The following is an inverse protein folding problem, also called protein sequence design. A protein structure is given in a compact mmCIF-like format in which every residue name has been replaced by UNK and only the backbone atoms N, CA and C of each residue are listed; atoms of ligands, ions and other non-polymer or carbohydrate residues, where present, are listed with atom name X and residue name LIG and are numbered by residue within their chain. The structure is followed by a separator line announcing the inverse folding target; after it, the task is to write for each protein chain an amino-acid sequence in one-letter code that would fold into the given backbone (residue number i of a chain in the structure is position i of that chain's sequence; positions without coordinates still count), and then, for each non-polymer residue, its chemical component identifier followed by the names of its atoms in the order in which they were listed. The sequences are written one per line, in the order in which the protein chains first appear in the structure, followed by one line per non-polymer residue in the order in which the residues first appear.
data_IF_465349731918
#
_entry.id   IF_465349731918
#
_cell.length_a   1.000
_cell.length_b   1.000
_cell.length_c   1.000
_cell.angle_alpha   90.00
_cell.angle_beta   90.00
_cell.angle_gamma   90.00
#
_symmetry.space_group_name_H-M   'P 1'
#
loop_
_entity.id
_entity.type
_entity.pdbx_description
1 polymer ?
#
# COMPACT_ATOMS: atom_id res chain seq x y z
N UNK A 1 30.39 -8.00 -26.56
CA UNK A 1 30.20 -6.40 -26.50
C UNK A 1 30.16 -5.63 -27.41
N UNK A 2 30.66 -5.98 -28.62
CA UNK A 2 30.66 -5.18 -29.79
C UNK A 2 29.18 -4.85 -30.76
N UNK A 3 28.27 -5.93 -30.40
CA UNK A 3 27.01 -5.93 -31.11
C UNK A 3 25.94 -4.70 -30.68
N UNK A 4 25.76 -4.49 -29.39
CA UNK A 4 24.48 -4.00 -29.01
C UNK A 4 24.96 -2.40 -29.04
N UNK A 5 26.06 -1.71 -29.90
CA UNK A 5 26.36 -0.93 -30.26
C UNK A 5 25.34 0.06 -31.64
N UNK A 6 24.57 -1.00 -32.06
CA UNK A 6 23.16 -0.85 -32.85
C UNK A 6 21.82 -0.57 -32.17
N UNK A 7 22.13 0.05 -31.19
CA UNK A 7 20.89 0.97 -29.55
C UNK A 7 20.68 2.22 -30.10
N UNK A 8 22.19 2.55 -30.63
CA UNK A 8 22.31 4.02 -30.50
C UNK A 8 21.40 4.61 -31.86
N UNK A 9 21.49 3.92 -33.02
CA UNK A 9 20.92 3.97 -34.13
C UNK A 9 19.28 3.66 -34.38
N UNK A 10 18.47 3.63 -33.36
CA UNK A 10 17.54 3.34 -33.77
C UNK A 10 16.33 4.36 -34.14
N UNK A 11 17.08 5.59 -33.66
CA UNK A 11 16.60 7.23 -34.64
C UNK A 11 15.95 7.10 -36.01
N UNK A 12 16.99 6.32 -36.60
CA UNK A 12 17.34 6.66 -37.87
C UNK A 12 16.83 5.49 -39.28
N UNK A 13 16.29 4.43 -38.28
CA UNK A 13 16.06 2.97 -38.78
C UNK A 13 14.15 3.21 -39.56
N UNK A 14 13.81 2.86 -40.74
CA UNK A 14 12.25 2.50 -41.46
C UNK A 14 11.72 1.81 -40.56
N UNK A 15 10.14 1.44 -40.12
CA UNK A 15 9.09 0.67 -39.48
C UNK A 15 9.60 -0.72 -39.42
N UNK A 16 10.05 -1.38 -40.91
CA UNK A 16 10.04 -2.92 -40.42
C UNK A 16 11.66 -2.87 -40.41
N UNK A 17 12.32 -2.33 -40.12
CA UNK A 17 13.93 -2.59 -40.09
C UNK A 17 14.23 -2.60 -38.39
N UNK A 18 12.93 -1.75 -37.74
CA UNK A 18 12.88 -1.36 -36.52
C UNK A 18 12.74 -2.05 -35.47
N UNK A 19 11.50 -3.19 -35.84
CA UNK A 19 10.72 -4.38 -35.43
C UNK A 19 11.95 -5.38 -35.88
N UNK A 20 12.22 -5.46 -36.69
CA UNK A 20 13.41 -6.89 -36.41
C UNK A 20 14.27 -6.80 -35.63
N UNK A 21 14.95 -5.58 -35.96
CA UNK A 21 16.07 -4.65 -34.66
C UNK A 21 15.81 -5.20 -33.37
N UNK A 22 14.76 -4.65 -32.91
CA UNK A 22 13.84 -4.49 -31.40
C UNK A 22 13.57 -6.53 -30.96
N UNK A 23 13.12 -7.19 -32.26
CA UNK A 23 13.57 -8.71 -32.01
C UNK A 23 14.47 -9.52 -31.83
N UNK A 24 15.33 -8.61 -32.42
CA UNK A 24 16.59 -9.49 -32.29
C UNK A 24 17.86 -9.22 -30.68
N UNK A 25 16.73 -7.67 -30.17
CA UNK A 25 17.71 -7.16 -29.14
C UNK A 25 16.97 -8.31 -28.18
N UNK A 26 15.73 -8.04 -28.34
CA UNK A 26 15.28 -9.18 -26.95
C UNK A 26 15.44 -10.40 -26.82
N UNK A 27 15.93 -11.23 -28.22
CA UNK A 27 16.10 -12.47 -27.89
C UNK A 27 17.22 -12.79 -27.30
N UNK A 28 18.19 -11.36 -27.39
CA UNK A 28 19.89 -11.85 -27.01
C UNK A 28 19.36 -11.53 -25.68
N UNK A 29 18.60 -10.42 -24.83
CA UNK A 29 18.29 -9.83 -23.60
C UNK A 29 17.78 -11.46 -23.01
N UNK A 30 16.61 -11.80 -23.62
CA UNK A 30 16.91 -13.10 -23.42
C UNK A 30 17.64 -14.56 -23.22
N UNK A 31 18.68 -14.56 -23.97
CA UNK A 31 19.78 -15.38 -24.06
C UNK A 31 20.77 -15.06 -22.83
N UNK A 32 20.84 -13.35 -22.99
CA UNK A 32 21.78 -12.84 -21.33
C UNK A 32 21.45 -13.68 -20.33
N UNK A 33 20.41 -13.27 -19.84
CA UNK A 33 19.30 -13.48 -18.88
C UNK A 33 19.63 -15.39 -18.31
N UNK A 34 19.42 -16.02 -19.45
CA UNK A 34 19.70 -17.37 -19.11
C UNK A 34 21.04 -17.75 -19.19
N UNK A 35 21.81 -17.10 -19.24
CA UNK A 35 23.55 -17.34 -19.24
C UNK A 35 24.41 -16.58 -17.81
N UNK A 36 23.11 -15.86 -16.95
CA UNK A 36 23.59 -15.56 -15.71
C UNK A 36 24.67 -14.55 -15.91
N UNK A 37 25.84 -13.74 -16.66
CA UNK A 37 27.21 -13.58 -16.68
C UNK A 37 27.62 -12.35 -16.12
N UNK A 38 26.36 -11.24 -16.23
CA UNK A 38 26.38 -10.14 -15.93
C UNK A 38 24.90 -9.34 -15.28
N UNK A 39 24.53 -9.49 -13.92
CA UNK A 39 23.00 -8.56 -13.97
C UNK A 39 23.36 -7.58 -13.65
N UNK A 40 24.32 -6.56 -13.68
CA UNK A 40 24.53 -4.97 -13.76
C UNK A 40 24.62 -4.88 -14.97
N UNK A 41 24.87 -5.77 -16.06
CA UNK A 41 25.19 -5.19 -17.10
C UNK A 41 23.98 -5.62 -18.42
N UNK A 42 23.53 -5.90 -17.97
CA UNK A 42 21.88 -6.99 -18.08
C UNK A 42 20.56 -5.54 -17.52
N UNK A 43 20.98 -4.96 -16.82
CA UNK A 43 20.22 -4.43 -15.85
C UNK A 43 19.96 -2.97 -16.52
N UNK A 44 21.18 -2.81 -17.28
CA UNK A 44 21.63 -1.26 -18.16
C UNK A 44 21.36 -1.63 -19.65
N UNK A 45 21.21 -2.58 -20.07
CA UNK A 45 20.92 -3.23 -21.51
C UNK A 45 19.03 -3.18 -21.22
N UNK A 46 18.94 -3.73 -20.53
CA UNK A 46 17.08 -3.17 -20.29
C UNK A 46 16.76 -2.09 -20.38
N UNK A 47 16.97 -1.26 -19.75
CA UNK A 47 16.64 0.10 -19.30
C UNK A 47 16.96 0.75 -20.96
N UNK A 48 17.64 0.45 -21.77
CA UNK A 48 18.24 1.32 -22.92
C UNK A 48 17.42 0.68 -23.85
N UNK A 49 16.54 -0.55 -24.02
CA UNK A 49 15.49 -1.25 -24.64
C UNK A 49 14.69 -0.73 -24.24
N UNK A 50 13.96 -0.21 -23.22
CA UNK A 50 12.89 0.34 -22.59
C UNK A 50 12.98 1.62 -23.12
N UNK A 51 13.94 2.45 -22.82
CA UNK A 51 13.99 3.64 -23.83
C UNK A 51 13.85 4.11 -25.47
N UNK A 52 14.50 3.05 -26.13
CA UNK A 52 14.13 2.77 -27.29
C UNK A 52 13.16 1.82 -27.96
N UNK A 53 11.91 1.51 -27.19
CA UNK A 53 10.56 0.84 -27.34
C UNK A 53 9.67 2.33 -26.69
N UNK A 54 9.87 3.16 -26.24
CA UNK A 54 9.53 4.18 -26.07
C UNK A 54 9.23 5.69 -27.02
N UNK A 55 10.83 5.84 -27.31
CA UNK A 55 11.30 6.36 -28.54
C UNK A 55 10.38 6.54 -29.92
N UNK A 56 10.18 5.02 -29.68
CA UNK A 56 10.11 4.12 -31.41
C UNK A 56 8.33 3.39 -31.25
N UNK A 57 7.40 3.91 -30.36
CA UNK A 57 6.17 3.75 -29.49
C UNK A 57 5.27 4.21 -31.06
N UNK A 58 5.69 5.83 -31.17
CA UNK A 58 4.69 6.13 -32.57
C UNK A 58 5.08 5.24 -33.83
N UNK A 59 5.56 4.75 -34.12
CA UNK A 59 5.78 3.96 -35.21
C UNK A 59 5.26 2.41 -35.21
N UNK A 60 5.35 1.88 -33.94
CA UNK A 60 5.11 0.86 -34.43
C UNK A 60 3.89 0.25 -33.92
N UNK A 61 3.25 -1.14 -35.00
CA UNK A 61 1.44 -1.08 -34.99
C UNK A 61 1.23 -1.71 -32.96
N UNK A 62 -0.36 -1.31 -32.69
CA UNK A 62 -0.68 -1.44 -31.20
C UNK A 62 -0.03 -2.93 -30.78
N UNK A 63 -0.10 -3.60 -31.27
CA UNK A 63 0.01 -5.31 -31.19
C UNK A 63 1.50 -5.00 -30.83
N UNK A 64 2.68 -4.65 -32.03
CA UNK A 64 4.07 -4.78 -31.39
C UNK A 64 4.46 -4.33 -30.26
N UNK A 65 3.90 -3.02 -29.62
CA UNK A 65 4.38 -2.53 -28.17
C UNK A 65 3.82 -3.39 -27.71
N UNK A 66 2.59 -4.24 -27.44
CA UNK A 66 2.23 -5.15 -26.47
C UNK A 66 2.87 -5.68 -26.16
N UNK A 67 3.50 -6.65 -27.26
CA UNK A 67 4.06 -8.01 -27.35
C UNK A 67 5.75 -7.35 -26.33
N UNK A 68 6.29 -6.44 -26.77
CA UNK A 68 7.46 -6.00 -26.54
C UNK A 68 7.18 -5.50 -25.05
N UNK A 69 6.50 -4.82 -24.51
CA UNK A 69 5.92 -4.64 -23.33
C UNK A 69 5.72 -5.78 -22.44
N UNK A 70 5.30 -6.76 -22.94
CA UNK A 70 5.18 -8.44 -22.23
C UNK A 70 6.49 -9.27 -21.73
N UNK A 71 7.02 -8.89 -22.85
CA UNK A 71 8.21 -9.31 -22.82
C UNK A 71 9.48 -8.23 -22.01
N UNK A 72 9.67 -7.01 -21.84
CA UNK A 72 10.13 -6.27 -20.87
C UNK A 72 9.80 -6.72 -19.59
N UNK A 73 8.50 -6.47 -19.23
CA UNK A 73 8.13 -7.00 -17.87
C UNK A 73 8.40 -8.71 -17.49
N UNK A 74 8.74 -9.41 -18.70
CA UNK A 74 9.38 -10.83 -18.17
C UNK A 74 10.60 -10.59 -17.91
N UNK A 75 11.82 -9.87 -18.44
CA UNK A 75 12.81 -10.19 -18.57
C UNK A 75 12.94 -9.20 -17.20
N UNK A 76 12.59 -8.10 -17.00
CA UNK A 76 12.27 -7.39 -15.61
C UNK A 76 12.19 -8.49 -14.29
N UNK A 77 11.05 -9.25 -14.49
CA UNK A 77 11.00 -10.44 -13.45
C UNK A 77 11.67 -11.25 -13.57
N UNK A 78 12.51 -11.92 -14.51
CA UNK A 78 13.55 -13.09 -14.64
C UNK A 78 14.76 -12.15 -13.80
N UNK A 79 14.96 -10.75 -13.96
CA UNK A 79 16.34 -10.46 -13.66
C UNK A 79 15.91 -10.34 -11.92
N UNK A 80 15.03 -9.84 -11.12
CA UNK A 80 14.50 -10.39 -9.78
C UNK A 80 14.64 -11.10 -9.38
N UNK A 81 13.77 -12.06 -10.23
CA UNK A 81 14.15 -13.27 -9.23
C UNK A 81 15.74 -14.24 -9.57
N UNK A 82 16.65 -13.92 -10.35
CA UNK A 82 17.89 -14.35 -10.18
C UNK A 82 18.70 -13.38 -8.86
N UNK A 83 18.39 -12.38 -8.65
CA UNK A 83 18.55 -11.17 -7.74
C UNK A 83 18.37 -11.90 -6.58
N UNK A 84 17.04 -12.56 -5.91
CA UNK A 84 16.39 -12.59 -4.58
C UNK A 84 17.29 -14.49 -4.60
N UNK A 85 17.48 -14.91 -5.68
CA UNK A 85 18.47 -16.24 -5.09
C UNK A 85 20.06 -16.61 -5.14
N UNK A 86 20.77 -14.67 -5.18
CA UNK A 86 21.79 -14.64 -4.74
C UNK A 86 21.84 -14.19 -3.59
N UNK A 87 20.73 -13.76 -2.73
CA UNK A 87 21.05 -13.13 -1.71
C UNK A 87 20.17 -14.22 -0.04
N UNK A 88 20.65 -15.46 0.09
CA UNK A 88 19.86 -16.17 1.43
C UNK A 88 21.31 -15.64 2.37
N UNK A 89 21.41 -14.66 2.77
CA UNK A 89 22.01 -14.58 3.90
C UNK A 89 21.55 -15.34 4.95
N UNK A 90 21.71 -16.17 5.36
CA UNK A 90 21.25 -17.38 6.71
C UNK A 90 21.48 -16.53 7.89
N UNK A 91 20.08 -15.48 8.39
CA UNK A 91 20.59 -14.74 10.04
C UNK A 91 20.81 -16.32 11.32
N UNK A 92 21.93 -15.84 11.46
CA UNK A 92 22.71 -16.29 12.71
C UNK A 92 22.71 -15.70 13.33
N UNK A 93 21.73 -16.49 14.78
CA UNK A 93 21.49 -15.87 15.57
C UNK A 93 23.00 -15.91 16.50
N UNK A 94 23.55 -14.94 17.16
CA UNK A 94 24.67 -14.66 18.22
C UNK A 94 24.53 -15.22 19.23
N UNK A 95 24.62 -16.53 20.08
CA UNK A 95 24.17 -17.08 21.46
C UNK A 95 25.64 -15.89 22.23
N UNK A 96 25.31 -15.21 23.23
CA UNK A 96 25.56 -14.62 24.81
C UNK A 96 26.27 -15.44 25.03
N UNK A 97 27.28 -15.72 25.96
CA UNK A 97 28.06 -16.44 26.47
C UNK A 97 27.27 -16.58 28.10
N UNK A 98 26.69 -17.36 28.91
CA UNK A 98 26.61 -17.45 30.28
C UNK A 98 27.70 -16.98 31.02
N UNK A 99 27.54 -15.94 31.89
CA UNK A 99 28.30 -15.79 32.84
C UNK A 99 27.52 -15.53 34.22
N UNK A 100 27.64 -16.55 35.15
CA UNK A 100 27.02 -16.08 36.23
C UNK A 100 27.40 -15.50 37.85
N UNK A 101 26.76 -15.36 38.14
CA UNK A 101 27.03 -14.57 39.63
C UNK A 101 27.30 -13.22 39.77
N UNK A 102 27.08 -12.49 41.41
CA UNK A 102 26.15 -12.97 42.35
C UNK A 102 25.16 -11.43 43.15
N UNK A 103 24.61 -11.69 43.87
CA UNK A 103 23.69 -10.75 44.66
C UNK A 103 24.20 -9.75 45.47
N UNK A 104 24.55 -8.25 45.53
CA UNK A 104 25.17 -7.33 46.13
C UNK A 104 24.26 -6.33 45.97
N UNK A 105 24.06 -5.29 47.05
CA UNK A 105 23.54 -4.17 47.72
C UNK A 105 23.47 -2.71 47.61
N UNK A 106 23.36 -1.64 47.14
CA UNK A 106 23.06 -0.35 47.55
C UNK A 106 23.83 0.63 46.40
N UNK A 107 23.18 1.33 46.28
CA UNK A 107 23.33 3.14 45.81
C UNK A 107 24.09 3.91 45.54
N UNK A 108 24.22 4.51 44.69
CA UNK A 108 24.38 6.09 44.00
C UNK A 108 24.94 6.75 42.89
N UNK A 109 24.26 7.63 42.07
CA UNK A 109 24.54 8.61 42.09
C UNK A 109 24.72 8.71 40.37
N UNK A 110 24.41 9.63 39.17
CA UNK A 110 24.12 10.26 38.55
C UNK A 110 23.73 9.68 37.01
N UNK A 111 22.67 10.43 36.49
CA UNK A 111 22.70 10.53 34.74
C UNK A 111 23.47 10.34 34.20
N UNK A 112 23.11 9.85 32.73
CA UNK A 112 22.15 10.20 32.38
C UNK A 112 21.22 9.18 30.74
N UNK A 113 20.93 9.43 30.00
CA UNK A 113 20.26 8.85 28.71
C UNK A 113 19.36 7.55 28.80
N UNK A 114 18.10 7.66 28.92
CA UNK A 114 17.06 6.54 28.29
C UNK A 114 16.99 6.31 27.02
N UNK A 115 18.14 5.83 26.52
CA UNK A 115 18.40 5.15 25.37
C UNK A 115 17.36 3.93 25.97
N UNK A 116 15.86 3.85 25.68
CA UNK A 116 14.78 2.74 25.94
C UNK A 116 15.15 1.57 24.69
N UNK A 117 15.77 0.57 25.28
CA UNK A 117 15.69 -0.70 24.93
C UNK A 117 14.14 -1.11 23.94
N UNK A 118 14.55 -1.51 23.25
CA UNK A 118 12.82 -2.59 22.21
C UNK A 118 12.62 -3.57 23.30
N UNK A 119 11.71 -3.17 24.13
CA UNK A 119 10.97 -4.05 25.28
C UNK A 119 9.94 -4.80 23.86
N UNK A 120 10.57 -6.07 23.87
CA UNK A 120 9.71 -7.23 23.45
C UNK A 120 8.37 -8.03 23.94
N UNK A 121 7.29 -7.00 24.16
CA UNK A 121 6.39 -7.35 24.58
C UNK A 121 5.18 -6.42 23.34
N UNK A 122 4.70 -6.91 22.30
CA UNK A 122 3.73 -6.12 21.50
C UNK A 122 2.42 -6.40 22.26
N UNK A 123 1.90 -5.88 23.55
CA UNK A 123 0.72 -5.35 24.14
C UNK A 123 0.10 -4.49 23.40
N UNK A 124 -1.39 -4.66 23.21
CA UNK A 124 -1.97 -3.99 22.59
C UNK A 124 -2.17 -2.83 23.08
N UNK A 125 -2.00 -1.61 22.39
CA UNK A 125 -2.27 -0.45 22.57
C UNK A 125 -3.36 0.13 23.03
N UNK A 126 -3.96 -0.06 24.20
CA UNK A 126 -5.20 0.22 24.66
C UNK A 126 -5.82 1.18 25.56
N UNK A 127 -7.29 2.09 25.48
CA UNK A 127 -7.98 2.98 26.08
C UNK A 127 -7.08 4.46 25.53
N UNK A 128 -6.78 4.43 24.45
CA UNK A 128 -6.10 6.07 23.92
C UNK A 128 -6.89 6.26 22.65
N UNK A 129 -6.49 7.98 22.69
CA UNK A 129 -6.99 8.88 21.65
C UNK A 129 -5.82 9.19 20.84
N UNK A 130 -5.38 8.87 19.69
CA UNK A 130 -4.32 8.74 18.67
C UNK A 130 -4.97 10.10 17.42
N UNK A 131 -4.24 10.82 17.64
CA UNK A 131 -4.29 11.71 16.06
C UNK A 131 -3.32 11.41 15.25
N UNK A 132 -4.29 11.23 14.22
CA UNK A 132 -3.32 10.98 12.80
C UNK A 132 -2.72 12.48 12.12
N UNK A 133 -1.84 12.65 12.30
CA UNK A 133 -0.82 13.88 11.89
C UNK A 133 0.01 13.92 10.79
N UNK A 134 0.59 12.62 10.05
CA UNK A 134 1.11 12.17 9.25
C UNK A 134 0.78 11.81 7.71
N UNK A 135 0.93 11.99 6.71
CA UNK A 135 0.29 11.70 5.24
C UNK A 135 0.60 10.03 5.17
N UNK A 136 1.45 9.51 5.71
CA UNK A 136 1.98 7.86 5.71
C UNK A 136 2.43 7.03 6.93
N UNK A 137 1.52 6.95 7.37
CA UNK A 137 0.88 6.59 8.84
C UNK A 137 0.05 5.44 8.86
N UNK A 138 0.88 4.32 9.80
CA UNK A 138 0.47 3.11 10.52
C UNK A 138 0.45 3.01 11.61
N UNK A 139 -1.04 2.49 11.92
CA UNK A 139 -1.46 1.84 13.61
C UNK A 139 -2.04 0.56 13.60
N UNK A 140 -0.87 -0.05 14.58
CA UNK A 140 -1.47 -1.68 14.22
C UNK A 140 -1.70 -1.82 15.89
N UNK A 141 -2.56 -2.80 16.47
CA UNK A 141 -2.69 -3.80 17.45
C UNK A 141 -3.25 -2.59 18.15
N UNK A 142 -4.59 -1.84 18.22
CA UNK A 142 -4.79 -1.30 19.21
C UNK A 142 -6.37 -1.70 19.46
N UNK A 143 -6.73 -1.78 20.82
CA UNK A 143 -7.91 -2.14 21.75
C UNK A 143 -8.66 -1.54 22.09
N UNK A 144 -9.96 -0.23 22.30
CA UNK A 144 -10.55 0.35 22.72
C UNK A 144 -10.09 1.95 22.35
N UNK A 145 -9.41 2.06 21.41
CA UNK A 145 -8.71 3.22 20.71
C UNK A 145 -9.48 4.18 20.11
N UNK A 146 -9.57 5.27 20.05
CA UNK A 146 -10.01 6.42 19.12
C UNK A 146 -8.89 7.23 18.49
N UNK A 147 -9.45 6.70 16.68
CA UNK A 147 -8.26 7.51 16.03
C UNK A 147 -9.07 8.73 15.33
N UNK A 148 -8.32 9.38 15.33
CA UNK A 148 -9.20 11.23 15.01
C UNK A 148 -8.55 11.25 14.06
N UNK A 149 -9.07 12.23 12.86
CA UNK A 149 -7.85 13.04 11.76
C UNK A 149 -8.58 14.54 11.66
N UNK A 150 -8.71 15.82 11.71
CA UNK A 150 -9.22 16.78 11.16
C UNK A 150 -8.47 17.48 10.17
N UNK A 151 -8.51 17.06 8.62
CA UNK A 151 -7.56 17.68 7.53
C UNK A 151 -8.23 18.34 6.65
N UNK A 152 -9.99 18.97 7.22
CA UNK A 152 -10.65 19.97 6.50
C UNK A 152 -10.04 21.23 6.41
N UNK A 153 -9.40 21.93 7.72
CA UNK A 153 -8.40 23.03 7.96
C UNK A 153 -7.39 23.59 7.50
N UNK A 154 -7.39 23.34 6.34
CA UNK A 154 -6.39 23.19 5.37
C UNK A 154 -5.46 25.02 5.36
N UNK A 155 -5.31 25.84 6.66
CA UNK A 155 -4.43 26.89 6.60
C UNK A 155 -2.74 26.19 6.61
N UNK A 156 -3.02 24.74 7.08
CA UNK A 156 -1.81 23.79 7.22
C UNK A 156 -1.41 23.15 5.84
N UNK A 157 -1.59 23.56 4.63
CA UNK A 157 -1.46 22.58 3.62
C UNK A 157 0.43 22.93 2.98
N UNK A 158 0.69 23.95 3.36
CA UNK A 158 2.14 24.04 3.16
C UNK A 158 2.86 23.26 3.45
N UNK A 159 3.05 22.08 4.03
CA UNK A 159 4.17 21.21 4.22
C UNK A 159 3.41 19.78 4.04
N UNK A 160 2.57 19.28 3.58
CA UNK A 160 1.64 18.42 2.92
C UNK A 160 2.03 18.02 1.51
N UNK A 161 2.08 18.66 0.70
CA UNK A 161 2.20 18.88 -0.46
C UNK A 161 3.11 18.57 -1.22
N UNK A 162 3.76 17.60 -0.72
CA UNK A 162 5.18 17.07 -1.65
C UNK A 162 3.67 15.53 -2.65
N UNK A 163 4.14 15.98 -3.75
CA UNK A 163 3.05 16.18 -5.04
C UNK A 163 2.96 14.42 -5.13
N UNK A 164 3.26 13.55 -4.14
CA UNK A 164 3.23 11.65 -4.05
C UNK A 164 1.64 11.36 -3.81
N UNK A 165 1.39 9.81 -4.11
CA UNK A 165 0.79 9.13 -3.62
C UNK A 165 0.67 8.59 -2.19
N UNK A 166 -0.10 8.79 -0.83
CA UNK A 166 0.16 8.28 0.36
C UNK A 166 -1.14 7.35 0.79
N UNK A 167 -0.38 6.65 1.60
CA UNK A 167 -1.38 5.57 2.85
C UNK A 167 -1.63 5.28 4.10
N UNK A 168 -2.60 5.53 4.12
CA UNK A 168 -3.00 5.22 5.73
C UNK A 168 -3.12 4.56 6.09
N UNK A 169 -2.87 3.15 6.87
CA UNK A 169 -3.42 2.03 7.28
C UNK A 169 -3.51 1.75 8.82
N UNK A 170 -4.32 0.63 8.75
CA UNK A 170 -4.63 0.92 10.46
C UNK A 170 -5.22 -0.60 10.24
N UNK A 171 -4.75 -1.34 11.48
CA UNK A 171 -4.70 -2.79 11.55
C UNK A 171 -4.67 -3.38 12.80
N UNK A 172 -5.22 -4.48 12.78
CA UNK A 172 -5.34 -5.16 13.96
C UNK A 172 -6.49 -4.52 14.86
N UNK A 173 -7.43 -4.01 14.47
CA UNK A 173 -8.81 -2.75 15.47
C UNK A 173 -9.63 -3.60 16.56
N UNK A 174 -9.49 -3.28 17.49
CA UNK A 174 -10.66 -3.77 18.10
C UNK A 174 -11.79 -3.12 19.03
N UNK A 175 -12.98 -3.05 18.79
CA UNK A 175 -13.29 -2.34 19.47
C UNK A 175 -13.19 -0.66 19.57
N UNK A 176 -12.51 -0.33 18.59
CA UNK A 176 -12.11 1.41 18.02
C UNK A 176 -12.88 2.02 17.89
N UNK A 177 -13.22 3.47 17.65
CA UNK A 177 -13.53 4.26 17.56
C UNK A 177 -12.50 4.88 15.62
N UNK A 178 -12.78 5.15 14.78
CA UNK A 178 -11.90 5.07 13.84
C UNK A 178 -13.00 6.71 13.61
N UNK A 179 -12.27 8.09 13.65
CA UNK A 179 -13.31 9.13 13.28
C UNK A 179 -12.49 10.03 12.24
N UNK A 180 -12.65 9.97 11.06
CA UNK A 180 -11.17 10.77 10.19
C UNK A 180 -12.41 11.65 9.39
N UNK A 181 -12.18 13.12 9.61
CA UNK A 181 -12.54 13.72 8.84
C UNK A 181 -11.74 14.74 7.88
N UNK A 182 -11.65 14.40 7.02
CA UNK A 182 -10.46 13.93 6.27
C UNK A 182 -9.43 13.62 6.48
N UNK A 183 -8.37 13.64 5.58
CA UNK A 183 -6.94 12.95 5.87
C UNK A 183 -5.42 13.53 5.49
N UNK A 184 -4.74 13.85 5.94
CA UNK A 184 -3.58 14.57 5.74
C UNK A 184 -2.76 14.41 4.04
N UNK A 185 -3.58 13.64 2.94
CA UNK A 185 -3.02 13.56 1.36
C UNK A 185 -4.36 13.57 0.92
N UNK A 186 -4.03 14.18 -0.24
CA UNK A 186 -5.57 13.98 -1.27
C UNK A 186 -4.98 13.16 -2.38
N UNK A 187 -4.09 12.61 -2.40
CA UNK A 187 -4.09 11.32 -3.08
C UNK A 187 -3.79 10.31 -2.66
N UNK A 188 -4.54 8.92 -2.80
CA UNK A 188 -3.88 7.59 -2.34
C UNK A 188 -4.66 6.86 -1.88
N UNK A 189 -4.90 6.23 -0.46
CA UNK A 189 -5.63 5.04 0.08
C UNK A 189 -5.77 4.94 1.50
N UNK A 190 -6.77 4.68 1.87
CA UNK A 190 -7.10 3.95 3.61
C UNK A 190 -7.17 2.60 3.34
N UNK A 191 -6.18 2.03 4.39
CA UNK A 191 -6.43 0.50 4.44
C UNK A 191 -6.91 0.29 6.00
N UNK A 192 -7.90 -0.46 5.82
CA UNK A 192 -8.48 -1.08 7.13
C UNK A 192 -8.33 -2.32 7.26
N UNK A 193 -7.37 -2.92 8.11
CA UNK A 193 -7.21 -4.55 8.01
C UNK A 193 -7.83 -5.06 9.30
N UNK A 194 -8.04 -6.06 9.65
CA UNK A 194 -8.75 -7.10 10.60
C UNK A 194 -9.25 -6.15 11.63
N UNK A 195 -10.44 -5.24 11.36
CA UNK A 195 -11.14 -4.69 12.55
C UNK A 195 -12.34 -5.13 12.99
N UNK A 196 -12.43 -5.67 14.53
CA UNK A 196 -13.22 -5.97 14.81
C UNK A 196 -14.16 -5.48 15.85
N UNK A 197 -15.53 -5.14 16.05
CA UNK A 197 -16.46 -4.72 16.44
C UNK A 197 -16.25 -3.42 16.96
N UNK A 198 -15.95 -2.39 15.72
CA UNK A 198 -15.52 -1.16 15.46
C UNK A 198 -16.30 -0.30 14.58
N UNK A 199 -16.26 1.49 15.11
CA UNK A 199 -16.88 2.12 14.27
C UNK A 199 -15.91 3.09 13.29
N UNK A 200 -16.13 3.21 12.35
CA UNK A 200 -15.27 3.48 11.00
C UNK A 200 -16.30 4.68 10.53
N UNK A 201 -15.57 6.01 10.99
CA UNK A 201 -16.51 7.54 10.53
C UNK A 201 -15.77 7.72 9.31
N UNK A 202 -15.77 7.95 7.99
CA UNK A 202 -14.58 8.72 6.96
C UNK A 202 -15.23 9.60 6.48
N UNK A 203 -15.32 10.86 6.12
CA UNK A 203 -15.30 11.73 5.48
C UNK A 203 -13.92 12.66 4.51
N UNK A 204 -14.03 12.05 3.30
CA UNK A 204 -12.89 12.34 2.52
C UNK A 204 -13.32 14.23 2.22
N UNK A 205 -12.62 14.61 1.85
CA UNK A 205 -12.54 16.18 1.88
C UNK A 205 -12.17 15.70 0.71
N UNK A 206 -13.58 17.36 -0.16
CA UNK A 206 -13.19 17.74 -1.61
C UNK A 206 -12.35 18.00 -2.56
N UNK A 207 -11.99 16.97 -3.32
CA UNK A 207 -11.11 17.31 -4.57
C UNK A 207 -9.73 16.08 -4.39
N UNK A 208 -9.98 15.48 -3.43
CA UNK A 208 -9.42 14.43 -3.11
C UNK A 208 -9.40 13.00 -3.72
N UNK A 209 -8.58 12.12 -4.42
CA UNK A 209 -9.22 10.99 -5.05
C UNK A 209 -8.29 10.22 -3.76
N UNK A 210 -9.09 9.63 -3.40
CA UNK A 210 -8.66 8.36 -1.99
C UNK A 210 -9.76 7.00 -2.31
N UNK A 211 -8.59 6.00 -2.25
CA UNK A 211 -9.56 4.79 -2.30
C UNK A 211 -9.54 4.27 -0.68
N UNK A 212 -10.98 3.43 -0.98
CA UNK A 212 -10.95 3.00 0.76
C UNK A 212 -11.03 1.55 0.48
N UNK A 213 -9.73 0.93 0.84
CA UNK A 213 -9.95 -0.53 1.16
C UNK A 213 -9.68 -1.46 2.53
N UNK A 214 -11.44 -2.61 2.49
CA UNK A 214 -11.26 -2.87 4.04
C UNK A 214 -10.93 -4.54 3.86
N UNK A 215 -10.11 -4.71 4.44
CA UNK A 215 -9.73 -5.97 4.60
C UNK A 215 -10.20 -6.95 6.11
N UNK A 216 -11.01 -7.76 5.95
CA UNK A 216 -11.16 -9.11 7.36
C UNK A 216 -11.90 -8.33 8.63
N UNK A 217 -12.71 -7.31 8.33
CA UNK A 217 -13.66 -6.64 8.89
C UNK A 217 -14.92 -7.26 9.56
N UNK A 218 -15.20 -7.48 11.13
CA UNK A 218 -16.30 -8.31 11.67
C UNK A 218 -17.06 -7.70 12.25
N UNK A 219 -18.77 -7.43 12.08
CA UNK A 219 -19.53 -6.54 12.67
C UNK A 219 -19.11 -5.22 13.18
N UNK A 220 -18.33 -4.64 11.95
CA UNK A 220 -18.17 -3.26 11.98
C UNK A 220 -18.94 -2.06 11.46
N UNK A 221 -19.55 -0.78 12.44
CA UNK A 221 -20.41 -0.24 11.60
C UNK A 221 -19.68 0.70 11.02
N UNK A 222 -19.92 1.00 9.50
CA UNK A 222 -19.38 2.16 8.49
C UNK A 222 -19.98 3.20 7.95
N UNK A 223 -19.30 4.48 7.93
CA UNK A 223 -19.86 5.55 7.30
C UNK A 223 -18.73 6.34 6.90
N UNK A 224 -18.89 5.95 5.37
CA UNK A 224 -17.38 6.55 4.53
C UNK A 224 -18.04 7.42 2.93
N UNK A 225 -17.91 8.35 3.33
CA UNK A 225 -18.83 9.26 2.86
C UNK A 225 -17.42 10.61 1.99
N UNK A 226 -17.60 11.19 0.62
CA UNK A 226 -16.58 12.04 0.06
C UNK A 226 -18.11 13.70 0.24
N UNK A 227 -17.18 14.44 0.67
CA UNK A 227 -17.97 15.59 0.32
C UNK A 227 -17.83 16.07 -0.62
N UNK A 228 -17.62 15.92 -1.65
CA UNK A 228 -18.14 16.75 -3.10
C UNK A 228 -19.33 15.95 -4.10
N UNK A 229 -20.12 15.35 -3.30
CA UNK A 229 -20.89 14.17 -4.02
C UNK A 229 -20.45 12.93 -5.18
N UNK A 230 -19.66 12.98 -4.88
CA UNK A 230 -19.12 12.04 -5.81
C UNK A 230 -19.26 10.64 -5.39
N UNK A 231 -19.25 9.70 -6.17
CA UNK A 231 -19.79 8.75 -5.39
C UNK A 231 -18.12 7.82 -5.00
N UNK A 232 -18.05 7.17 -3.88
CA UNK A 232 -17.20 6.92 -3.05
C UNK A 232 -16.52 5.63 -3.23
N UNK A 233 -15.82 5.14 -4.14
CA UNK A 233 -15.54 3.75 -4.21
C UNK A 233 -14.84 3.04 -2.86
N UNK A 234 -15.35 2.12 -2.58
CA UNK A 234 -15.19 1.49 -1.34
C UNK A 234 -14.33 0.05 -1.76
N UNK A 235 -14.02 -0.77 -1.55
CA UNK A 235 -13.19 -2.24 -1.92
C UNK A 235 -13.30 -2.90 -0.36
N UNK A 236 -14.04 -4.19 -0.16
CA UNK A 236 -13.90 -4.91 0.26
C UNK A 236 -13.63 -6.53 0.22
N UNK A 237 -12.98 -6.94 1.34
CA UNK A 237 -12.83 -7.99 1.43
C UNK A 237 -12.58 -8.98 2.22
N UNK A 238 -12.91 -10.18 2.09
CA UNK A 238 -13.25 -10.72 3.25
C UNK A 238 -13.80 -10.58 4.75
N UNK A 239 -15.09 -9.87 4.78
CA UNK A 239 -15.80 -8.89 5.48
C UNK A 239 -16.99 -9.36 5.73
N UNK A 240 -17.51 -9.72 7.04
CA UNK A 240 -18.57 -10.17 8.03
C UNK A 240 -19.25 -9.42 8.63
N UNK A 241 -20.50 -9.34 8.60
CA UNK A 241 -21.73 -8.97 9.83
C UNK A 241 -21.57 -7.25 9.77
N UNK A 242 -20.59 -6.60 8.78
CA UNK A 242 -20.64 -5.15 8.39
C UNK A 242 -21.74 -4.43 8.06
N UNK A 243 -22.27 -3.71 8.75
CA UNK A 243 -23.29 -2.44 8.55
C UNK A 243 -22.85 -1.12 8.24
N UNK A 244 -23.31 -0.59 7.08
CA UNK A 244 -23.17 0.94 6.47
C UNK A 244 -24.32 1.43 7.03
N UNK A 245 -23.96 2.51 7.22
CA UNK A 245 -25.30 4.05 7.52
C UNK A 245 -25.70 3.94 5.59
N UNK A 246 -27.44 4.31 6.46
CA UNK A 246 -28.48 4.17 5.43
C UNK A 246 -27.38 5.23 4.28
N UNK A 247 -27.51 6.42 4.92
CA UNK A 247 -26.92 7.78 3.83
C UNK A 247 -25.54 7.26 2.70
N UNK A 248 -25.39 6.36 2.99
CA UNK A 248 -24.03 5.66 1.98
C UNK A 248 -25.00 5.60 1.00
N UNK A 249 -26.00 5.06 0.82
CA UNK A 249 -26.76 3.83 -0.02
C UNK A 249 -26.78 4.55 -1.57
N UNK A 250 -26.73 5.90 -1.55
CA UNK A 250 -26.75 6.93 -2.91
C UNK A 250 -25.32 6.90 -3.33
N UNK A 251 -24.76 7.09 -2.52
CA UNK A 251 -23.03 8.31 -2.47
C UNK A 251 -21.81 6.74 -2.30
N UNK A 252 -21.84 5.68 -2.22
CA UNK A 252 -21.18 4.81 -2.52
C UNK A 252 -21.01 3.74 -3.60
N UNK A 253 -19.92 3.63 -4.06
CA UNK A 253 -19.38 2.07 -5.06
C UNK A 253 -18.86 0.92 -4.25
N UNK A 254 -19.77 0.15 -3.99
CA UNK A 254 -18.87 -1.02 -3.15
C UNK A 254 -18.40 -2.28 -4.33
N UNK A 255 -17.31 -2.53 -4.03
CA UNK A 255 -16.67 -3.64 -4.58
C UNK A 255 -16.76 -4.63 -4.27
N UNK A 256 -16.97 -6.41 -3.79
CA UNK A 256 -16.64 -6.97 -3.14
C UNK A 256 -15.47 -8.12 -3.68
N UNK A 257 -14.03 -8.39 -3.02
CA UNK A 257 -13.23 -8.94 -3.96
C UNK A 257 -13.07 -10.21 -3.53
N UNK A 258 -13.98 -10.61 -2.38
CA UNK A 258 -13.76 -11.85 -1.68
C UNK A 258 -13.58 -12.82 -2.52
N UNK A 259 -14.54 -13.26 -3.19
CA UNK A 259 -14.78 -14.04 -4.60
C UNK A 259 -14.11 -14.05 -5.63
N UNK A 260 -13.63 -13.03 -6.06
CA UNK A 260 -12.60 -13.18 -7.49
C UNK A 260 -11.95 -13.84 -7.99
N UNK A 261 -11.54 -15.07 -7.39
CA UNK A 261 -11.29 -16.29 -8.08
C UNK A 261 -12.41 -17.84 -8.17
N UNK A 262 -13.40 -17.62 -7.44
CA UNK A 262 -14.54 -17.91 -7.29
C UNK A 262 -15.82 -17.68 -8.70
N UNK A 263 -15.38 -18.66 -9.55
CA UNK A 263 -16.31 -17.94 -10.71
C UNK A 263 -17.79 -19.19 -9.96
N UNK A 264 -19.02 -18.46 -10.38
CA UNK A 264 -20.16 -18.25 -10.10
C UNK A 264 -20.52 -19.35 -8.45
N UNK A 265 -20.93 -18.73 -7.77
CA UNK A 265 -21.77 -18.61 -6.23
C UNK A 265 -22.62 -17.43 -6.17
N UNK A 266 -23.77 -17.44 -6.58
CA UNK A 266 -24.60 -15.64 -6.47
C UNK A 266 -25.30 -15.89 -4.83
N UNK A 267 -24.19 -15.92 -4.07
CA UNK A 267 -24.05 -15.18 -2.51
C UNK A 267 -23.67 -14.50 -2.90
N UNK A 268 -24.63 -13.30 -3.26
CA UNK A 268 -24.09 -11.72 -2.79
C UNK A 268 -24.49 -11.53 -1.23
N UNK A 269 -23.57 -11.44 -1.24
CA UNK A 269 -23.29 -11.25 0.84
C UNK A 269 -24.71 -9.56 1.02
N UNK A 270 -25.61 -9.81 0.60
CA UNK A 270 -26.63 -8.67 0.99
C UNK A 270 -25.65 -7.11 2.15
N UNK A 271 -25.53 -6.53 1.27
CA UNK A 271 -24.94 -5.35 2.09
C UNK A 271 -25.76 -4.98 3.19
N UNK A 272 -25.64 -4.94 4.20
CA UNK A 272 -26.69 -3.94 5.21
C UNK A 272 -26.45 -3.09 5.26
N UNK A 273 -27.81 -2.08 4.76
CA UNK A 273 -27.63 -0.38 5.41
C UNK A 273 -28.70 -0.21 6.48
N UNK A 274 -28.38 0.30 7.59
CA UNK A 274 -28.89 0.97 8.49
C UNK A 274 -28.84 1.99 9.35
N UNK A 275 -29.68 3.03 10.02
CA UNK A 275 -29.36 4.21 10.57
C UNK A 275 -28.58 3.99 11.65
N UNK A 276 -27.96 4.63 12.36
CA UNK A 276 -26.93 4.79 13.47
C UNK A 276 -26.24 5.89 13.78
N UNK A 277 -25.94 6.60 14.90
CA UNK A 277 -25.89 8.18 15.37
C UNK A 277 -23.66 8.53 14.53
N UNK A 278 -23.98 9.53 13.55
CA UNK A 278 -22.32 9.73 13.22
C UNK A 278 -22.59 11.33 13.44
N UNK A 279 -22.38 11.17 14.93
CA UNK A 279 -22.48 12.92 15.16
C UNK A 279 -21.27 12.89 15.10
N UNK A 280 -20.81 13.57 14.12
CA UNK A 280 -18.88 13.17 13.86
C UNK A 280 -17.61 14.23 14.07
N UNK A 281 -18.30 14.91 15.25
CA UNK A 281 -17.40 15.89 15.97
C UNK A 281 -16.91 15.52 17.58
N UNK A 282 -17.53 15.01 17.93
CA UNK A 282 -17.21 13.97 19.79
C UNK A 282 -16.91 12.93 19.28
N UNK A 283 -15.84 12.15 19.17
CA UNK A 283 -15.34 10.60 19.91
C UNK A 283 -16.00 10.36 21.00
N UNK A 284 -15.89 11.42 21.91
CA UNK A 284 -16.58 10.76 23.09
C UNK A 284 -17.60 11.06 23.54
N UNK A 285 -18.50 11.26 22.31
CA UNK A 285 -20.59 10.95 22.58
C UNK A 285 -20.49 9.56 21.72
N UNK A 286 -19.82 9.16 20.99
CA UNK A 286 -19.36 7.68 20.18
C UNK A 286 -19.14 6.61 21.05
N UNK A 287 -18.45 7.14 22.36
CA UNK A 287 -18.15 6.31 23.52
C UNK A 287 -18.90 5.74 24.14
N UNK A 288 -20.30 5.72 24.05
CA UNK A 288 -21.05 5.86 25.50
C UNK A 288 -22.18 4.38 24.70
#
# INVERSE_FOLDING_TARGET
MEKLRSIDTFGQLSGFDKYAALQEACEELERELYTCKNTGALKKDISLFSAALNSGSEQLPPYALEKFAKQLQALLKGLEAINRNSSVTRFKFKRKPTTLVPIGTASVGATPSNVVKPSTSLEPVQDQNIVVTHAAASYENLVRCTITCNAQNRQCATEFAESGSSALHLRSLNSCIVNLYGVPFDRGSIHIENAVDSLVLIRIQKEANIQVRLFGLKSCKLYIVHESMRRQAVVLENCENCCFHISMKEGIDIQDFSNISKCLTDEARHLRFEGFDIDGNDAAALSK
#
